data_IF_384987627410
#
_entry.id   IF_384987627410
#
_cell.length_a   1.000
_cell.length_b   1.000
_cell.length_c   1.000
_cell.angle_alpha   90.00
_cell.angle_beta   90.00
_cell.angle_gamma   90.00
#
_symmetry.space_group_name_H-M   'P 1'
#
loop_
_entity.id
_entity.type
_entity.pdbx_description
1 polymer ?
#
# COMPACT_ATOMS: atom_id res chain seq x y z
N UNK A 1 6.94 12.02 -10.58
CA UNK A 1 6.52 11.16 -11.60
C UNK A 1 6.21 9.98 -10.66
N UNK A 2 5.70 9.39 -10.99
CA UNK A 2 4.72 8.38 -10.65
C UNK A 2 5.46 7.00 -10.16
N UNK A 3 5.00 6.43 -9.42
CA UNK A 3 5.72 4.78 -9.35
C UNK A 3 5.30 4.35 -11.16
N UNK A 4 6.47 4.21 -11.63
CA UNK A 4 6.24 3.03 -12.90
C UNK A 4 5.98 1.85 -12.03
N UNK A 5 4.96 1.29 -12.62
CA UNK A 5 4.76 -0.12 -12.11
C UNK A 5 5.95 -1.23 -12.90
N UNK A 6 6.43 -1.71 -11.94
CA UNK A 6 7.81 -2.24 -11.89
C UNK A 6 7.45 -3.35 -13.10
N UNK A 7 6.72 -3.42 -13.98
CA UNK A 7 6.60 -4.28 -15.15
C UNK A 7 7.09 -5.58 -14.24
N UNK A 8 6.69 -6.30 -12.77
CA UNK A 8 6.98 -7.28 -12.23
C UNK A 8 6.39 -8.52 -13.51
N UNK A 9 7.85 -9.22 -13.85
CA UNK A 9 6.87 -10.83 -14.67
C UNK A 9 6.68 -11.69 -13.02
N UNK A 10 4.94 -11.72 -13.05
CA UNK A 10 4.48 -12.00 -11.82
C UNK A 10 4.56 -13.53 -11.71
N UNK A 11 5.18 -14.24 -12.99
CA UNK A 11 5.33 -15.47 -13.25
C UNK A 11 7.01 -15.82 -12.64
N UNK A 12 7.41 -15.04 -13.42
CA UNK A 12 9.30 -15.41 -12.43
C UNK A 12 9.03 -14.73 -11.37
N UNK A 13 8.62 -14.29 -10.50
CA UNK A 13 8.38 -13.34 -9.21
C UNK A 13 8.20 -14.42 -8.47
N UNK A 14 6.91 -14.64 -8.89
CA UNK A 14 6.33 -16.12 -7.83
C UNK A 14 7.49 -17.31 -7.28
N UNK A 15 7.92 -17.67 -8.36
CA UNK A 15 8.58 -18.77 -8.93
C UNK A 15 9.68 -18.43 -7.55
N UNK A 16 10.87 -17.20 -7.57
CA UNK A 16 12.09 -16.70 -7.18
C UNK A 16 11.46 -16.67 -6.08
N UNK A 17 10.37 -16.41 -5.07
CA UNK A 17 9.91 -16.44 -3.57
C UNK A 17 9.26 -17.68 -3.46
N UNK A 18 9.37 -19.43 -4.26
CA UNK A 18 9.11 -20.57 -3.89
C UNK A 18 7.51 -20.31 -4.03
N UNK A 19 6.71 -19.85 -4.90
CA UNK A 19 5.41 -19.70 -4.85
C UNK A 19 5.03 -20.35 -5.95
N UNK A 20 4.09 -21.60 -6.24
CA UNK A 20 3.49 -21.78 -7.46
C UNK A 20 2.60 -20.67 -8.11
N UNK A 21 3.26 -20.77 -9.61
CA UNK A 21 2.24 -19.85 -10.25
C UNK A 21 1.04 -20.29 -11.00
N UNK A 22 0.28 -19.41 -10.58
CA UNK A 22 -1.28 -20.03 -10.47
C UNK A 22 -1.20 -19.05 -11.51
N UNK A 23 -2.85 -19.14 -12.19
CA UNK A 23 -3.33 -17.97 -12.80
C UNK A 23 -4.02 -16.93 -11.86
N UNK A 24 -4.65 -17.54 -10.67
CA UNK A 24 -5.36 -16.58 -9.82
C UNK A 24 -3.96 -15.73 -8.73
N UNK A 25 -3.25 -15.94 -8.67
CA UNK A 25 -1.82 -15.86 -7.82
C UNK A 25 -1.27 -14.84 -8.81
N UNK A 26 -0.74 -14.52 -10.09
CA UNK A 26 -0.78 -13.62 -11.07
C UNK A 26 -1.69 -12.51 -10.89
N UNK A 27 -2.74 -12.90 -11.22
CA UNK A 27 -3.87 -11.96 -11.46
C UNK A 27 -3.49 -11.05 -10.10
N UNK A 28 -3.24 -11.78 -9.07
CA UNK A 28 -3.90 -11.29 -8.03
C UNK A 28 -2.06 -9.85 -8.16
N UNK A 29 -0.91 -10.54 -7.92
CA UNK A 29 -0.15 -9.73 -7.85
C UNK A 29 0.12 -8.94 -9.34
N UNK A 30 -0.58 -9.24 -10.43
CA UNK A 30 -0.35 -8.06 -11.43
C UNK A 30 -1.14 -6.73 -10.51
N UNK A 31 -2.49 -6.72 -9.88
CA UNK A 31 -3.15 -6.12 -9.46
C UNK A 31 -2.61 -4.81 -8.35
N UNK A 32 -1.85 -5.80 -7.38
CA UNK A 32 -0.73 -5.35 -6.38
C UNK A 32 -0.36 -4.54 -7.08
N UNK A 33 0.83 -5.01 -7.75
CA UNK A 33 1.93 -4.05 -9.23
C UNK A 33 1.56 -3.31 -9.71
N UNK A 34 0.42 -3.00 -10.38
CA UNK A 34 0.16 -2.21 -10.80
C UNK A 34 -1.00 -0.86 -10.27
N UNK A 35 -0.86 -1.40 -9.02
CA UNK A 35 -1.50 -0.80 -7.96
C UNK A 35 -0.61 0.84 -7.69
N UNK A 36 -1.24 2.04 -7.51
CA UNK A 36 -0.12 3.13 -7.26
C UNK A 36 -0.55 3.35 -5.42
N UNK A 37 -1.76 2.87 -5.13
CA UNK A 37 -1.90 2.74 -3.83
C UNK A 37 -2.51 1.67 -2.88
N UNK A 38 -2.35 1.46 -1.95
CA UNK A 38 -2.33 0.25 -0.92
C UNK A 38 -3.85 -0.20 -1.33
N UNK A 39 -4.19 -1.78 -1.47
CA UNK A 39 -5.64 -1.87 -1.80
C UNK A 39 -6.07 -3.19 -0.62
N UNK A 40 -7.31 -2.69 -0.53
CA UNK A 40 -7.87 -3.80 0.46
C UNK A 40 -8.25 -5.25 -0.39
N UNK A 41 -8.52 -5.71 0.49
CA UNK A 41 -8.74 -7.37 0.08
C UNK A 41 -10.10 -7.70 -0.77
N UNK A 42 -11.28 -6.62 -0.47
CA UNK A 42 -11.73 -6.26 -1.20
C UNK A 42 -12.04 -5.83 -2.69
N UNK A 43 -10.80 -4.67 -3.22
CA UNK A 43 -10.56 -4.00 -4.35
C UNK A 43 -9.76 -5.22 -5.13
N UNK A 44 -9.03 -6.05 -4.15
CA UNK A 44 -8.11 -6.88 -4.73
C UNK A 44 -9.05 -8.25 -5.30
N UNK A 45 -9.90 -8.22 -4.90
CA UNK A 45 -11.16 -9.10 -5.20
C UNK A 45 -11.82 -9.03 -6.49
N UNK A 46 -12.73 -7.74 -6.49
CA UNK A 46 -13.35 -7.17 -7.22
C UNK A 46 -12.13 -6.65 -8.14
N UNK A 47 -11.16 -6.61 -8.76
CA UNK A 47 -10.15 -6.75 -9.69
C UNK A 47 -10.05 -8.03 -10.50
N UNK A 48 -10.10 -8.72 -9.46
CA UNK A 48 -9.73 -10.16 -9.96
C UNK A 48 -10.27 -11.12 -10.15
N UNK A 49 -11.63 -11.38 -9.65
CA UNK A 49 -13.02 -12.30 -9.80
C UNK A 49 -13.08 -12.77 -11.19
N UNK A 50 -13.01 -11.65 -12.52
CA UNK A 50 -13.06 -12.61 -14.07
C UNK A 50 -12.26 -13.33 -13.98
N UNK A 51 -10.91 -13.04 -13.66
CA UNK A 51 -9.84 -14.73 -13.74
C UNK A 51 -10.48 -15.72 -12.53
N UNK A 52 -11.79 -15.58 -12.21
CA UNK A 52 -12.16 -16.87 -11.63
C UNK A 52 -11.61 -16.99 -10.29
N UNK A 53 -11.03 -16.23 -9.17
CA UNK A 53 -10.24 -15.74 -8.59
C UNK A 53 -11.87 -15.68 -7.19
N UNK A 54 -11.63 -16.88 -6.26
CA UNK A 54 -12.87 -16.18 -5.38
C UNK A 54 -11.83 -15.46 -3.97
N UNK A 55 -12.84 -14.94 -3.20
CA UNK A 55 -12.32 -14.29 -2.29
C UNK A 55 -11.35 -14.73 -1.05
N UNK A 56 -11.92 -15.98 -0.62
CA UNK A 56 -11.10 -16.79 -0.20
C UNK A 56 -9.88 -17.13 -0.30
N UNK A 57 -9.24 -17.00 -1.62
CA UNK A 57 -8.25 -17.48 -2.82
C UNK A 57 -7.36 -16.13 -2.35
N UNK A 58 -7.84 -15.22 -2.56
CA UNK A 58 -7.20 -13.63 -2.47
C UNK A 58 -7.12 -13.57 -1.02
N UNK A 59 -7.74 -13.76 0.06
CA UNK A 59 -7.64 -14.12 1.70
C UNK A 59 -6.21 -14.72 1.63
N UNK A 60 -6.14 -16.30 1.71
CA UNK A 60 -5.28 -16.55 1.98
C UNK A 60 -4.05 -16.59 0.81
N UNK A 61 -3.85 -16.17 -0.45
CA UNK A 61 -2.81 -15.53 -0.66
C UNK A 61 -2.15 -14.82 -0.49
N UNK A 62 -2.84 -13.27 -0.42
CA UNK A 62 -2.15 -12.52 0.49
C UNK A 62 -1.80 -12.87 1.83
N UNK A 63 -2.33 -13.57 2.61
CA UNK A 63 -1.94 -14.06 3.99
C UNK A 63 -0.44 -14.84 3.92
N UNK A 64 -0.29 -15.48 2.71
CA UNK A 64 1.09 -16.33 2.11
C UNK A 64 2.26 -15.11 2.25
N UNK A 65 2.11 -13.99 1.35
CA UNK A 65 2.82 -13.25 0.90
C UNK A 65 3.31 -12.22 2.29
N UNK A 66 2.14 -11.78 3.17
CA UNK A 66 2.30 -11.69 4.52
C UNK A 66 3.05 -12.18 4.83
N UNK A 67 3.33 -13.53 5.40
CA UNK A 67 4.09 -14.57 6.15
C UNK A 67 5.48 -14.54 5.38
N UNK A 68 5.57 -14.24 4.29
CA UNK A 68 6.72 -14.43 3.68
C UNK A 68 7.57 -12.60 3.37
N UNK A 69 6.65 -11.96 3.83
CA UNK A 69 7.47 -10.70 3.68
C UNK A 69 7.39 -10.01 2.52
N UNK A 70 6.88 -10.02 1.77
CA UNK A 70 6.82 -9.69 0.52
C UNK A 70 5.76 -8.90 0.23
N UNK A 71 4.75 -8.34 1.17
CA UNK A 71 3.57 -7.57 1.24
C UNK A 71 3.50 -6.89 2.54
N UNK A 72 3.13 -5.98 2.32
CA UNK A 72 2.77 -5.01 3.64
C UNK A 72 1.73 -4.39 4.12
N UNK A 73 1.31 -5.20 5.14
CA UNK A 73 -0.18 -4.49 5.82
C UNK A 73 -0.10 -2.78 6.00
N UNK A 74 -1.21 -2.30 5.47
CA UNK A 74 -1.24 -0.71 5.90
C UNK A 74 -2.18 -0.42 6.40
N UNK A 75 -2.52 -0.02 7.88
CA UNK A 75 -3.39 0.51 8.67
C UNK A 75 -3.78 1.96 7.97
N UNK A 76 -5.24 1.80 7.18
CA UNK A 76 -5.76 3.28 6.69
C UNK A 76 -6.13 4.22 8.06
N UNK A 77 -6.17 5.49 7.52
CA UNK A 77 -6.87 6.30 7.98
C UNK A 77 -8.51 5.78 8.33
N UNK A 78 -9.37 5.40 7.23
CA UNK A 78 -10.40 5.05 7.25
C UNK A 78 -10.76 3.88 8.26
N UNK A 79 -9.41 3.32 8.93
CA UNK A 79 -9.97 2.31 9.45
C UNK A 79 -9.48 0.64 8.96
N UNK A 80 -9.57 0.58 7.55
CA UNK A 80 -9.26 -0.28 6.94
C UNK A 80 -8.36 -0.86 6.58
N UNK A 81 -7.45 -2.00 6.67
CA UNK A 81 -6.49 -2.57 6.02
C UNK A 81 -6.24 -2.74 4.39
N UNK A 82 -5.07 -1.92 4.30
CA UNK A 82 -4.91 -2.49 3.01
C UNK A 82 -3.44 -3.32 2.50
N UNK A 83 -3.17 -3.41 1.96
CA UNK A 83 -1.99 -4.13 0.99
C UNK A 83 -1.20 -3.68 -0.14
N UNK A 84 -0.03 -3.60 0.04
CA UNK A 84 1.01 -3.54 -1.12
C UNK A 84 1.85 -4.14 -1.01
N UNK A 85 2.81 -4.17 -2.01
CA UNK A 85 3.76 -5.35 -2.40
C UNK A 85 5.10 -4.16 -2.12
N UNK A 86 6.27 -5.23 -1.18
CA UNK A 86 7.26 -4.33 -0.58
C UNK A 86 8.23 -4.14 -1.28
N UNK A 87 8.79 -3.14 -1.72
CA UNK A 87 9.90 -2.50 -1.95
C UNK A 87 11.32 -3.23 -2.13
N UNK A 88 11.60 -3.69 -2.75
CA UNK A 88 13.03 -4.70 -2.86
C UNK A 88 14.40 -3.87 -2.44
N UNK A 89 13.84 -3.00 -2.34
CA UNK A 89 15.36 -2.48 -1.73
C UNK A 89 15.18 -1.86 -0.31
N UNK A 90 14.56 -2.39 0.53
CA UNK A 90 14.36 -2.04 2.49
C UNK A 90 14.40 -1.13 2.63
N UNK A 91 14.39 -0.23 1.75
CA UNK A 91 14.38 1.07 2.70
C UNK A 91 13.25 2.50 1.74
N UNK A 92 12.39 1.67 1.17
CA UNK A 92 10.81 2.52 0.51
C UNK A 92 9.83 1.90 1.39
N UNK A 93 8.97 2.34 2.40
CA UNK A 93 7.78 2.18 2.77
C UNK A 93 7.12 3.53 1.98
N UNK A 94 6.23 3.72 1.56
CA UNK A 94 5.35 4.77 1.20
C UNK A 94 4.50 5.61 2.52
N UNK A 95 4.77 6.39 1.89
CA UNK A 95 3.48 7.59 2.68
C UNK A 95 2.73 8.05 1.94
N UNK A 96 1.33 8.25 2.18
CA UNK A 96 0.32 8.47 1.66
C UNK A 96 0.22 10.14 2.43
N UNK A 97 -0.42 10.86 0.94
CA UNK A 97 -1.59 12.29 1.45
C UNK A 97 -2.69 11.76 0.88
N UNK A 98 -3.61 12.16 1.97
CA UNK A 98 -4.94 11.74 1.56
C UNK A 98 -6.45 12.91 2.04
N UNK A 99 -6.88 13.15 0.41
CA UNK A 99 -8.03 14.12 0.52
C UNK A 99 -9.16 13.52 1.34
N UNK A 100 -9.60 14.29 2.51
CA UNK A 100 -10.72 13.93 3.43
C UNK A 100 -11.82 14.35 2.50
N UNK A 101 -12.07 14.62 1.22
CA UNK A 101 -13.44 15.29 0.79
C UNK A 101 -13.55 14.70 -0.29
N UNK A 102 -12.88 13.83 -1.18
CA UNK A 102 -12.30 13.32 -1.94
C UNK A 102 -11.93 12.21 -2.13
N UNK A 103 -11.41 11.33 -1.32
CA UNK A 103 -10.71 10.42 -0.92
C UNK A 103 -9.25 10.04 -1.82
N UNK A 104 -8.94 11.10 -2.84
CA UNK A 104 -7.66 10.92 -3.46
C UNK A 104 -6.42 10.88 -2.57
N UNK A 105 -5.93 9.97 -3.20
CA UNK A 105 -5.05 9.40 -2.57
C UNK A 105 -3.50 9.77 -3.40
N UNK A 106 -2.57 10.52 -3.09
CA UNK A 106 -0.73 10.82 -3.35
C UNK A 106 0.35 10.28 -2.67
N UNK A 107 1.18 9.15 -3.25
CA UNK A 107 2.29 8.96 -2.64
C UNK A 107 3.15 10.48 -2.56
N UNK A 108 3.87 9.95 -0.95
CA UNK A 108 4.89 11.00 -0.58
C UNK A 108 6.16 10.41 -1.06
N UNK A 109 6.64 10.83 -1.65
CA UNK A 109 8.19 10.13 -2.31
C UNK A 109 9.52 9.84 -1.81
N UNK A 110 9.90 11.21 -0.48
CA UNK A 110 10.59 11.24 0.47
C UNK A 110 9.89 10.97 1.78
N UNK A 111 11.19 10.13 2.40
CA UNK A 111 10.60 9.86 4.00
C UNK A 111 11.02 11.15 4.40
N UNK A 112 10.31 12.13 5.20
CA UNK A 112 10.14 13.09 6.00
C UNK A 112 10.44 12.73 7.44
N UNK A 113 10.90 11.37 7.73
CA UNK A 113 10.78 11.00 8.90
C UNK A 113 11.72 10.43 9.65
N UNK A 114 12.91 9.93 8.44
CA UNK A 114 14.09 8.96 8.98
C UNK A 114 15.02 9.55 9.64
N UNK A 115 15.05 10.92 9.54
CA UNK A 115 16.34 11.28 10.35
C UNK A 115 15.71 11.87 11.69
N UNK A 116 14.02 11.99 11.79
CA UNK A 116 13.47 11.33 13.65
C UNK A 116 13.24 10.23 14.12
N UNK A 117 13.57 9.19 13.29
CA UNK A 117 13.60 8.07 13.38
C UNK A 117 14.71 7.60 13.95
N UNK A 118 16.17 7.82 13.00
CA UNK A 118 17.28 7.64 13.59
C UNK A 118 17.52 8.63 14.71
N UNK A 119 17.35 9.77 14.89
CA UNK A 119 17.94 10.26 16.64
C UNK A 119 17.06 9.22 17.46
N UNK A 120 15.69 9.10 17.57
CA UNK A 120 15.01 8.73 18.19
C UNK A 120 15.16 6.99 18.38
N UNK A 121 15.55 6.57 18.07
CA UNK A 121 16.64 5.30 17.92
C UNK A 121 17.94 5.28 18.81
N UNK A 122 18.58 5.94 18.77
CA UNK A 122 20.23 6.25 19.19
C UNK A 122 19.77 7.19 20.46
N UNK A 123 18.71 7.67 20.12
CA UNK A 123 18.57 8.26 22.29
C UNK A 123 17.86 7.43 23.09
N UNK A 124 17.47 6.12 22.22
CA UNK A 124 16.51 5.88 22.98
C UNK A 124 16.65 4.16 23.59
N UNK A 125 17.57 3.83 22.09
CA UNK A 125 18.70 2.28 22.56
C UNK A 125 17.46 1.63 21.69
N UNK A 126 16.45 1.88 21.18
CA UNK A 126 15.46 0.97 20.13
C UNK A 126 16.38 0.51 18.72
N UNK A 127 16.33 -0.60 18.78
CA UNK A 127 16.75 -1.34 17.41
C UNK A 127 15.21 -1.63 16.66
N UNK A 128 16.11 -1.67 15.15
CA UNK A 128 14.39 -1.93 13.72
C UNK A 128 13.52 -1.23 14.21
N UNK A 129 13.58 0.08 14.44
CA UNK A 129 12.31 1.23 14.73
C UNK A 129 11.57 1.07 13.04
N UNK A 130 10.31 1.15 12.97
CA UNK A 130 9.53 1.32 11.82
C UNK A 130 8.54 2.35 12.05
N UNK A 131 7.99 3.20 11.28
CA UNK A 131 6.92 3.78 11.07
C UNK A 131 6.05 3.77 10.02
N UNK A 132 4.91 4.58 10.23
CA UNK A 132 3.79 4.41 8.92
C UNK A 132 3.39 6.24 9.34
N UNK A 133 2.90 6.71 7.97
CA UNK A 133 2.96 8.02 7.89
C UNK A 133 1.79 8.27 7.02
N UNK A 134 0.48 8.56 7.07
CA UNK A 134 -0.60 9.08 6.73
C UNK A 134 -0.91 10.99 6.69
N UNK A 135 -0.91 11.77 5.52
CA UNK A 135 -1.01 12.79 6.33
C UNK A 135 -2.15 12.97 5.50
N UNK A 136 -3.10 13.73 6.04
CA UNK A 136 -4.86 14.07 5.46
C UNK A 136 -5.30 15.25 5.31
N UNK A 137 -5.93 15.85 4.44
CA UNK A 137 -6.00 17.10 4.09
C UNK A 137 -7.06 17.23 3.16
N UNK A 138 -7.11 18.71 2.46
CA UNK A 138 -8.02 19.21 1.64
C UNK A 138 -7.24 19.24 0.49
N UNK A 139 -7.26 18.72 -0.87
CA UNK A 139 -6.69 18.86 -2.26
C UNK A 139 -7.17 19.76 -2.99
N UNK A 140 -6.21 20.29 -3.62
CA UNK A 140 -6.58 21.62 -3.81
C UNK A 140 -7.98 21.90 -5.15
N UNK A 141 -7.97 20.75 -5.97
CA UNK A 141 -9.41 20.63 -6.59
C UNK A 141 -10.42 20.75 -5.50
N UNK A 142 -10.61 20.02 -4.33
CA UNK A 142 -11.43 20.53 -3.24
C UNK A 142 -11.72 21.73 -2.63
N UNK A 143 -10.50 22.25 -2.39
CA UNK A 143 -10.64 23.25 -1.99
C UNK A 143 -11.25 24.75 -3.02
N UNK A 144 -10.77 24.50 -4.42
CA UNK A 144 -11.17 25.21 -5.88
C UNK A 144 -13.23 25.04 -5.42
N UNK A 145 -13.71 23.92 -5.61
CA UNK A 145 -14.78 23.79 -5.69
C UNK A 145 -15.54 24.06 -4.31
N UNK A 146 -15.06 24.56 -2.95
CA UNK A 146 -15.72 24.85 -2.51
C UNK A 146 -16.53 23.29 -1.03
N UNK A 147 -16.13 22.52 -1.86
CA UNK A 147 -16.38 21.10 -0.81
C UNK A 147 -15.65 21.35 0.34
N UNK A 148 -14.94 21.78 0.96
CA UNK A 148 -14.06 22.03 2.01
C UNK A 148 -14.57 22.69 3.41
N UNK A 149 -15.79 22.81 3.21
CA UNK A 149 -16.46 23.44 4.65
C UNK A 149 -17.24 22.89 5.48
N UNK A 150 -17.36 22.00 5.06
CA UNK A 150 -18.23 20.37 5.85
C UNK A 150 -17.93 19.84 6.92
N UNK A 151 -16.35 19.59 7.01
CA UNK A 151 -15.77 18.94 8.21
C UNK A 151 -15.08 18.78 8.94
N UNK A 152 -14.39 20.11 9.06
CA UNK A 152 -13.59 21.09 10.36
C UNK A 152 -14.16 21.30 11.22
N UNK A 153 -15.23 20.14 11.60
CA UNK A 153 -15.44 20.06 13.07
C UNK A 153 -15.53 18.53 13.60
N UNK A 154 -14.49 18.12 13.84
CA UNK A 154 -14.79 17.42 15.41
C UNK A 154 -12.88 17.00 15.96
#
# INVERSE_FOLDING_TARGET
MGKVSSGIDAAAWLREHGLRATRGRIAILRQLDASRTPLTLADIHAKVRASGCDFATVFRFISILEEKNLVERVAWIDGTTRHEIRPRNGHHHHHYLICRTCQKVEPIEQCVVEQVENRIAKERGYAALSHSLQLSGVCPECQQTGKSKAEAKK
#
